data_IF_654221052122
#
_entry.id   IF_654221052122
#
_cell.length_a   1.000
_cell.length_b   1.000
_cell.length_c   1.000
_cell.angle_alpha   90.00
_cell.angle_beta   90.00
_cell.angle_gamma   90.00
#
_symmetry.space_group_name_H-M   'P 1'
#
loop_
_entity.id
_entity.type
_entity.pdbx_description
1 polymer ?
#
# COMPACT_ATOMS: atom_id res chain seq x y z
N UNK A 1 1.76 -29.08 -1.95
CA UNK A 1 2.39 -28.78 -3.12
C UNK A 1 1.93 -27.56 -2.96
N UNK A 2 2.94 -26.50 -3.08
CA UNK A 2 2.63 -24.98 -3.13
C UNK A 2 2.05 -24.32 -4.64
N UNK A 3 1.29 -24.14 -4.78
CA UNK A 3 0.33 -23.86 -5.82
C UNK A 3 0.91 -22.48 -6.12
N UNK A 4 2.00 -22.10 -7.09
CA UNK A 4 2.48 -20.61 -7.13
C UNK A 4 1.62 -19.98 -8.69
N UNK A 5 1.00 -19.21 -8.27
CA UNK A 5 0.06 -18.52 -9.40
C UNK A 5 1.52 -17.86 -10.28
N UNK A 6 1.37 -18.30 -11.59
CA UNK A 6 2.35 -17.74 -13.17
C UNK A 6 2.16 -16.11 -12.45
N UNK A 7 3.32 -15.83 -12.94
CA UNK A 7 4.17 -14.19 -12.50
C UNK A 7 2.99 -12.80 -13.26
N UNK A 8 2.26 -13.04 -14.56
CA UNK A 8 1.42 -12.47 -15.10
C UNK A 8 0.12 -12.49 -14.75
N UNK A 9 -0.48 -13.85 -14.04
CA UNK A 9 -1.79 -13.58 -13.37
C UNK A 9 -1.43 -12.82 -11.61
N UNK A 10 -0.32 -13.40 -11.41
CA UNK A 10 -0.31 -12.83 -10.23
C UNK A 10 -0.14 -11.26 -9.78
N UNK A 11 0.54 -10.96 -11.09
CA UNK A 11 0.31 -9.36 -11.38
C UNK A 11 -0.92 -8.63 -11.32
N UNK A 12 -1.37 -9.13 -12.40
CA UNK A 12 -2.84 -8.57 -12.83
C UNK A 12 -3.84 -8.38 -11.48
N UNK A 13 -3.74 -9.67 -10.56
CA UNK A 13 -4.35 -9.91 -9.79
C UNK A 13 -4.31 -8.45 -8.23
N UNK A 14 -3.09 -8.78 -8.17
CA UNK A 14 -2.49 -7.99 -6.91
C UNK A 14 -1.81 -6.48 -7.63
N UNK A 15 -2.37 -6.28 -8.23
CA UNK A 15 -1.79 -4.86 -8.92
C UNK A 15 -3.26 -4.02 -8.92
N UNK A 16 -4.45 -4.86 -9.00
CA UNK A 16 -5.63 -4.37 -9.38
C UNK A 16 -6.39 -3.16 -8.25
N UNK A 17 -5.76 -3.09 -7.03
CA UNK A 17 -6.25 -2.59 -5.74
C UNK A 17 -5.00 -1.09 -5.70
N UNK A 18 -3.80 -1.12 -5.70
CA UNK A 18 -3.29 -0.05 -6.48
C UNK A 18 -3.54 0.70 -7.81
N UNK A 19 -3.83 0.27 -9.10
CA UNK A 19 -4.18 0.39 -10.12
C UNK A 19 -5.74 1.66 -9.92
N UNK A 20 -6.88 0.68 -9.18
CA UNK A 20 -7.92 0.67 -8.30
C UNK A 20 -7.51 2.66 -7.56
N UNK A 21 -6.72 2.63 -6.70
CA UNK A 21 -6.26 4.06 -5.87
C UNK A 21 -5.38 5.14 -6.95
N UNK A 22 -4.82 4.75 -7.78
CA UNK A 22 -4.34 6.17 -9.28
C UNK A 22 -5.71 5.92 -9.67
N UNK A 23 -6.82 5.37 -10.13
CA UNK A 23 -8.14 6.04 -10.72
C UNK A 23 -8.65 7.05 -9.38
N UNK A 24 -8.80 7.32 -8.62
CA UNK A 24 -9.58 8.27 -7.62
C UNK A 24 -8.75 9.15 -6.74
N UNK A 25 -7.70 8.48 -6.33
CA UNK A 25 -6.38 9.17 -5.49
C UNK A 25 -6.42 10.50 -5.67
N UNK A 26 -5.49 11.09 -6.86
CA UNK A 26 -4.96 12.01 -7.26
C UNK A 26 -6.28 13.33 -7.95
N UNK A 27 -7.85 12.62 -8.24
CA UNK A 27 -9.17 13.44 -8.28
C UNK A 27 -9.59 13.77 -7.30
N UNK A 28 -9.33 13.09 -6.46
CA UNK A 28 -10.02 13.55 -4.95
C UNK A 28 -9.38 14.62 -4.70
N UNK A 29 -7.86 14.51 -4.45
CA UNK A 29 -6.74 15.79 -4.01
C UNK A 29 -7.12 16.85 -4.83
N UNK A 30 -7.00 16.83 -5.98
CA UNK A 30 -7.47 17.89 -6.83
C UNK A 30 -8.96 18.58 -6.67
N UNK A 31 -9.70 17.67 -6.05
CA UNK A 31 -11.48 18.36 -5.91
C UNK A 31 -11.24 19.10 -4.28
N UNK A 32 -10.46 18.30 -3.38
CA UNK A 32 -10.70 19.06 -2.07
C UNK A 32 -9.88 20.35 -2.24
N UNK A 33 -8.85 20.61 -2.93
CA UNK A 33 -7.66 21.78 -3.01
C UNK A 33 -8.39 22.85 -3.94
N UNK A 34 -9.59 22.44 -4.55
CA UNK A 34 -9.90 23.00 -5.73
C UNK A 34 -11.58 23.68 -4.73
N UNK A 35 -12.20 22.97 -4.20
CA UNK A 35 -13.13 23.58 -3.21
C UNK A 35 -12.27 24.73 -2.51
N UNK A 36 -11.20 24.46 -1.48
CA UNK A 36 -10.58 25.41 -0.49
C UNK A 36 -9.87 26.47 -1.08
N UNK A 37 -10.15 26.31 -2.36
CA UNK A 37 -9.83 27.78 -3.12
C UNK A 37 -8.58 28.09 -3.87
N UNK A 38 -8.16 29.05 -4.66
CA UNK A 38 -6.86 28.82 -5.53
C UNK A 38 -5.61 28.82 -5.26
N UNK A 39 -5.22 29.32 -3.79
CA UNK A 39 -4.28 29.31 -3.04
C UNK A 39 -3.72 28.09 -2.85
N UNK A 40 -4.94 27.49 -2.30
CA UNK A 40 -4.83 25.86 -1.81
C UNK A 40 -4.36 24.96 -3.66
N UNK A 41 -5.43 25.26 -4.53
CA UNK A 41 -4.75 24.48 -5.50
C UNK A 41 -3.21 23.87 -5.78
N UNK A 42 -3.02 25.36 -5.59
CA UNK A 42 -1.42 25.15 -6.15
C UNK A 42 -0.03 24.92 -5.22
N UNK A 43 -0.77 23.70 -4.08
CA UNK A 43 -0.16 22.90 -3.49
C UNK A 43 -0.39 21.48 -4.26
N UNK A 44 -1.06 21.15 -4.62
CA UNK A 44 -1.43 19.90 -5.63
C UNK A 44 -0.34 19.50 -6.38
N UNK A 45 0.99 20.18 -7.00
CA UNK A 45 1.95 19.10 -7.35
C UNK A 45 2.91 18.66 -6.17
N UNK A 46 3.03 19.44 -5.53
CA UNK A 46 3.89 19.34 -4.07
C UNK A 46 3.08 17.68 -3.53
N UNK A 47 1.95 17.99 -3.42
CA UNK A 47 1.20 16.59 -2.51
C UNK A 47 1.38 15.68 -3.35
N UNK A 48 1.14 15.59 -4.95
CA UNK A 48 1.72 14.90 -6.41
C UNK A 48 3.06 14.25 -6.20
N UNK A 49 3.94 15.03 -5.83
CA UNK A 49 5.41 14.64 -5.80
C UNK A 49 5.81 14.17 -4.39
N UNK A 50 5.04 14.20 -3.47
CA UNK A 50 5.29 13.57 -1.58
C UNK A 50 5.13 11.73 -2.27
N UNK A 51 3.28 11.89 -2.59
CA UNK A 51 2.72 10.65 -2.91
C UNK A 51 3.76 9.78 -3.86
N UNK A 52 4.32 10.30 -4.83
CA UNK A 52 5.42 9.38 -5.50
C UNK A 52 6.68 9.11 -4.78
N UNK A 53 7.14 10.28 -4.28
CA UNK A 53 8.49 9.42 -3.34
C UNK A 53 7.90 8.40 -2.26
N UNK A 54 7.03 8.71 -1.57
CA UNK A 54 6.29 7.81 -0.78
C UNK A 54 6.20 6.24 -1.11
N UNK A 55 5.50 6.36 -2.25
CA UNK A 55 5.18 4.99 -3.50
C UNK A 55 6.84 4.31 -3.36
N UNK A 56 7.60 5.26 -3.74
CA UNK A 56 8.92 4.46 -4.21
C UNK A 56 9.73 3.95 -2.75
N UNK A 57 9.67 4.74 -1.37
CA UNK A 57 10.05 4.39 -0.24
C UNK A 57 9.33 2.82 -0.10
N UNK A 58 7.84 2.75 0.06
CA UNK A 58 7.06 1.78 0.82
C UNK A 58 7.46 1.20 -0.43
N UNK A 59 7.62 1.06 -2.03
CA UNK A 59 7.92 0.11 -2.99
C UNK A 59 9.32 -1.25 -2.64
N UNK A 60 10.61 -0.06 -1.86
CA UNK A 60 11.68 -0.68 -1.64
C UNK A 60 11.68 -1.37 -0.48
N UNK A 61 10.70 -0.50 0.75
CA UNK A 61 10.36 -1.33 1.49
C UNK A 61 10.17 -3.08 1.98
N UNK A 62 8.88 -3.21 0.82
CA UNK A 62 8.50 -4.27 0.65
C UNK A 62 8.99 -5.12 -0.06
N UNK A 63 9.95 -4.64 -1.17
CA UNK A 63 10.52 -6.10 -1.79
C UNK A 63 11.75 -6.11 -0.85
N UNK A 64 12.72 -5.34 0.68
CA UNK A 64 13.16 -6.18 1.40
C UNK A 64 12.54 -7.04 2.49
N UNK A 65 11.05 -6.91 2.55
CA UNK A 65 10.46 -7.62 3.81
C UNK A 65 10.18 -8.95 2.89
N UNK A 66 9.92 -8.75 1.80
CA UNK A 66 10.01 -10.21 1.03
C UNK A 66 10.37 -10.81 0.56
N UNK A 67 11.89 -10.17 0.54
CA UNK A 67 12.81 -11.08 0.41
C UNK A 67 13.58 -11.60 1.68
N UNK A 68 13.29 -11.57 2.49
CA UNK A 68 13.95 -11.35 3.96
C UNK A 68 12.89 -12.71 4.58
N UNK A 69 11.44 -12.95 3.86
CA UNK A 69 10.29 -13.97 4.11
C UNK A 69 9.77 -14.55 3.28
N UNK A 70 11.01 -15.42 2.59
CA UNK A 70 10.27 -16.40 1.38
C UNK A 70 9.32 -17.27 1.41
N UNK A 71 8.91 -17.60 2.82
CA UNK A 71 8.16 -18.32 3.11
C UNK A 71 6.42 -17.69 2.72
N UNK A 72 6.36 -16.49 2.78
CA UNK A 72 5.44 -15.44 2.49
C UNK A 72 4.65 -15.06 4.14
N UNK A 73 3.27 -15.28 4.00
CA UNK A 73 2.37 -15.06 5.55
C UNK A 73 1.89 -13.80 5.60
N UNK A 74 2.43 -12.37 4.96
CA UNK A 74 1.88 -11.39 5.23
C UNK A 74 2.48 -10.70 6.46
N UNK A 75 1.66 -9.19 6.42
CA UNK A 75 1.94 -8.46 7.50
C UNK A 75 2.03 -8.98 9.02
N UNK A 76 0.86 -9.77 9.40
CA UNK A 76 0.84 -10.45 10.71
C UNK A 76 1.65 -11.66 10.82
N UNK A 77 2.25 -12.31 9.77
CA UNK A 77 3.06 -13.19 10.25
C UNK A 77 4.34 -12.89 10.40
N UNK A 78 4.54 -12.03 9.58
CA UNK A 78 5.99 -11.06 10.10
C UNK A 78 6.38 -10.25 11.35
N UNK A 79 4.78 -9.70 11.69
CA UNK A 79 4.62 -9.22 13.07
C UNK A 79 5.06 -9.96 13.50
N UNK A 80 4.37 -11.12 14.40
CA UNK A 80 4.34 -12.37 15.05
C UNK A 80 6.00 -12.91 14.99
N UNK A 81 6.70 -13.18 14.07
CA UNK A 81 8.15 -13.87 14.57
C UNK A 81 8.75 -12.35 14.47
N UNK A 82 9.27 -11.05 14.52
CA UNK A 82 9.99 -10.24 14.47
C UNK A 82 9.82 -9.34 15.89
N UNK A 83 8.34 -8.93 16.44
CA UNK A 83 7.56 -8.01 16.97
C UNK A 83 7.10 -8.38 18.63
N UNK A 84 6.76 -9.95 18.48
CA UNK A 84 5.76 -10.97 19.21
C UNK A 84 4.54 -10.98 18.89
N UNK A 85 3.64 -11.18 20.03
CA UNK A 85 2.25 -11.57 19.72
C UNK A 85 1.39 -10.29 19.63
N UNK A 86 1.19 -9.01 20.79
CA UNK A 86 0.33 -8.16 20.68
C UNK A 86 0.42 -7.18 19.32
N UNK A 87 1.85 -6.86 19.07
CA UNK A 87 2.14 -6.11 17.68
C UNK A 87 1.46 -6.76 16.70
N UNK A 88 1.51 -8.52 16.26
CA UNK A 88 0.60 -9.11 15.49
C UNK A 88 -0.78 -8.74 15.31
N UNK A 89 -1.30 -9.28 16.84
CA UNK A 89 -2.67 -8.78 16.43
C UNK A 89 -2.87 -7.48 16.12
N UNK A 90 -2.88 -6.36 16.71
CA UNK A 90 -2.63 -5.19 15.66
C UNK A 90 -2.90 -5.34 14.26
N UNK A 91 -1.83 -5.82 13.97
CA UNK A 91 -1.46 -6.03 11.95
C UNK A 91 -2.75 -6.82 11.57
N UNK A 92 -3.31 -7.73 12.15
CA UNK A 92 -4.17 -8.91 11.75
C UNK A 92 -5.15 -8.27 12.09
N UNK A 93 -5.62 -7.32 13.27
CA UNK A 93 -6.70 -6.71 12.88
C UNK A 93 -7.21 -5.46 12.03
N UNK A 94 -5.97 -5.05 11.94
CA UNK A 94 -5.80 -3.37 10.67
C UNK A 94 -6.41 -4.59 9.04
N UNK A 95 -5.41 -5.42 8.96
CA UNK A 95 -5.77 -6.15 7.31
C UNK A 95 -7.09 -6.32 7.59
N UNK A 96 -8.21 -6.68 8.83
CA UNK A 96 -9.82 -7.23 8.75
C UNK A 96 -10.16 -6.20 8.64
N UNK A 97 -9.98 -4.97 8.90
CA UNK A 97 -10.14 -3.39 9.00
C UNK A 97 -10.01 -2.85 7.19
N UNK A 98 -8.97 -3.23 6.90
CA UNK A 98 -8.64 -2.75 5.53
C UNK A 98 -9.72 -3.88 4.14
N UNK A 99 -9.86 -4.99 4.61
CA UNK A 99 -10.82 -6.01 3.86
C UNK A 99 -12.86 -5.12 4.05
N UNK A 100 -12.96 -4.46 4.65
CA UNK A 100 -14.39 -4.40 4.85
C UNK A 100 -14.29 -3.30 4.36
#
# INVERSE_FOLDING_TARGET
>A
MGERLPKWKALAIFSSDALSSVGYGPEQIALVLAISGFVAYGYYPYAFLTVLILLAIVTASYTQVTRANPGGGGSYSVAKKNLGEHPSLVAGAALFADYV
#
